data_IF_688682074765
#
_entry.id   IF_688682074765
#
_cell.length_a   1.000
_cell.length_b   1.000
_cell.length_c   1.000
_cell.angle_alpha   90.00
_cell.angle_beta   90.00
_cell.angle_gamma   90.00
#
_symmetry.space_group_name_H-M   'P 1'
#
loop_
_entity.id
_entity.type
_entity.pdbx_description
1 polymer ?
#
# COMPACT_ATOMS: atom_id res chain seq x y z
N UNK A 1 5.95 38.56 21.14
CA UNK A 1 5.31 37.06 20.78
C UNK A 1 5.63 35.93 22.32
N UNK A 2 4.18 35.89 22.65
CA UNK A 2 4.70 35.05 24.02
C UNK A 2 4.99 33.76 23.20
N UNK A 3 5.89 32.97 23.34
CA UNK A 3 5.88 31.27 22.57
C UNK A 3 4.92 30.42 24.00
N UNK A 4 3.83 30.10 22.92
CA UNK A 4 2.89 28.84 23.48
C UNK A 4 3.87 27.83 23.73
N UNK A 5 3.80 27.07 25.49
CA UNK A 5 4.49 26.33 25.75
C UNK A 5 3.64 25.22 24.75
N UNK A 6 4.47 24.94 24.08
CA UNK A 6 4.01 23.44 23.81
C UNK A 6 4.21 22.08 24.56
N UNK A 7 2.69 21.83 24.78
CA UNK A 7 2.90 20.56 25.44
C UNK A 7 3.29 19.47 24.70
N UNK A 8 4.48 18.84 25.29
CA UNK A 8 4.54 17.61 24.61
C UNK A 8 3.67 16.40 24.51
N UNK A 9 3.46 16.12 23.31
CA UNK A 9 2.25 15.22 23.42
C UNK A 9 2.49 13.92 23.46
N UNK A 10 2.15 13.38 24.66
CA UNK A 10 2.23 11.89 24.74
C UNK A 10 1.99 10.84 23.92
N UNK A 11 2.64 10.26 23.33
CA UNK A 11 2.49 9.46 22.01
C UNK A 11 2.12 8.13 22.61
N UNK A 12 0.69 7.44 22.28
CA UNK A 12 0.46 5.89 22.48
C UNK A 12 0.89 5.11 21.32
N UNK A 13 1.08 3.99 21.78
CA UNK A 13 1.44 2.92 21.21
C UNK A 13 0.18 2.92 19.30
N UNK A 14 -1.10 2.85 19.72
CA UNK A 14 -2.16 3.41 18.25
C UNK A 14 -0.28 4.57 17.39
N UNK A 15 -0.84 5.60 18.04
CA UNK A 15 -0.08 6.58 17.38
C UNK A 15 1.52 6.59 16.91
N UNK A 16 2.00 5.51 17.36
CA UNK A 16 3.57 5.33 16.59
C UNK A 16 2.75 3.80 15.35
N UNK A 17 1.68 3.41 15.53
CA UNK A 17 1.41 2.53 14.68
C UNK A 17 0.80 3.39 13.67
N UNK A 18 0.42 4.28 13.61
CA UNK A 18 -0.40 5.58 12.56
C UNK A 18 1.01 6.20 11.88
N UNK A 19 1.97 6.49 12.90
CA UNK A 19 3.06 7.01 12.27
C UNK A 19 3.77 6.12 11.70
N UNK A 20 4.00 5.40 11.84
CA UNK A 20 4.60 4.01 11.02
C UNK A 20 4.01 3.97 9.66
N UNK A 21 2.68 3.73 9.37
CA UNK A 21 1.52 3.72 8.26
C UNK A 21 1.72 5.04 7.44
N UNK A 22 1.34 6.18 8.07
CA UNK A 22 2.08 7.05 7.30
C UNK A 22 3.26 7.29 6.37
N UNK A 23 3.86 6.81 7.30
CA UNK A 23 5.06 6.51 6.76
C UNK A 23 5.28 5.61 5.26
N UNK A 24 4.84 4.30 5.62
CA UNK A 24 4.52 3.19 4.39
C UNK A 24 3.61 4.34 3.42
N UNK A 25 2.63 4.20 3.67
CA UNK A 25 1.52 4.79 2.65
C UNK A 25 1.79 6.20 1.94
N UNK A 26 2.67 6.92 2.57
CA UNK A 26 2.95 8.40 2.31
C UNK A 26 1.89 9.28 2.70
N UNK A 27 1.05 8.86 2.80
CA UNK A 27 -0.14 9.73 3.79
C UNK A 27 -1.57 9.35 3.83
N UNK A 28 -2.41 9.45 4.78
CA UNK A 28 -4.20 9.12 4.56
C UNK A 28 -4.87 10.32 4.94
N UNK A 29 -5.77 9.95 4.41
CA UNK A 29 -7.32 10.45 4.48
C UNK A 29 -7.91 10.28 6.27
N UNK A 30 -8.89 11.17 6.16
CA UNK A 30 -9.66 11.25 8.08
C UNK A 30 -10.18 9.62 7.76
N UNK A 31 -11.24 8.97 6.54
CA UNK A 31 -11.99 7.97 6.47
C UNK A 31 -10.77 6.55 6.85
N UNK A 32 -9.67 6.63 6.02
CA UNK A 32 -8.55 5.66 6.68
C UNK A 32 -8.31 5.65 7.34
N UNK A 33 -8.46 6.58 8.17
CA UNK A 33 -7.21 6.73 9.38
C UNK A 33 -8.68 6.04 10.52
N UNK A 34 -9.75 6.63 10.47
CA UNK A 34 -10.51 6.11 11.44
C UNK A 34 -10.81 4.29 11.02
N UNK A 35 -11.29 3.87 10.01
CA UNK A 35 -11.43 2.43 9.74
C UNK A 35 -10.29 1.60 10.02
N UNK A 36 -9.02 2.12 9.93
CA UNK A 36 -7.76 1.43 10.18
C UNK A 36 -7.12 1.46 12.07
N UNK A 37 -7.04 2.77 12.52
CA UNK A 37 -6.55 3.25 13.51
C UNK A 37 -7.35 3.30 14.58
N UNK A 38 -8.37 3.80 14.29
CA UNK A 38 -9.75 4.46 15.36
C UNK A 38 -11.05 3.62 15.50
N UNK A 39 -10.99 2.68 15.01
CA UNK A 39 -12.06 1.81 14.89
C UNK A 39 -13.10 1.80 16.24
N UNK A 40 -14.16 1.84 15.96
CA UNK A 40 -15.68 2.14 17.34
C UNK A 40 -15.28 3.99 17.60
N UNK A 41 -14.46 4.71 17.50
CA UNK A 41 -14.47 5.73 18.02
C UNK A 41 -14.85 7.04 17.05
N UNK A 42 -15.81 7.78 18.09
CA UNK A 42 -16.32 8.72 17.08
C UNK A 42 -15.18 9.72 16.58
N UNK A 43 -16.19 10.18 15.25
CA UNK A 43 -15.42 11.10 14.26
C UNK A 43 -14.58 12.29 15.07
N UNK A 44 -15.36 12.84 16.16
CA UNK A 44 -15.02 14.30 16.37
C UNK A 44 -13.71 13.80 17.88
N UNK A 45 -13.85 12.75 18.32
CA UNK A 45 -12.57 12.04 19.18
C UNK A 45 -11.65 11.61 18.40
N UNK A 46 -11.43 10.96 17.03
CA UNK A 46 -10.35 10.77 16.44
C UNK A 46 -9.81 12.44 15.77
N UNK A 47 -10.90 13.49 15.31
CA UNK A 47 -10.18 14.72 14.92
C UNK A 47 -9.81 15.33 15.61
N UNK A 48 -9.94 15.89 16.87
CA UNK A 48 -9.16 15.64 18.29
C UNK A 48 -7.53 15.36 18.30
N UNK A 49 -7.93 13.95 18.80
CA UNK A 49 -6.75 13.74 18.40
C UNK A 49 -5.21 13.85 17.47
N UNK A 50 -5.40 13.26 16.17
CA UNK A 50 -5.07 13.91 14.71
C UNK A 50 -4.56 14.94 15.62
N UNK A 51 -5.21 16.28 15.32
CA UNK A 51 -5.14 17.68 15.68
C UNK A 51 -4.05 17.65 16.80
N UNK A 52 -4.28 17.09 17.68
CA UNK A 52 -3.11 17.10 18.79
C UNK A 52 -1.62 16.77 18.41
N UNK A 53 -1.62 15.29 16.92
CA UNK A 53 -0.48 14.67 16.68
C UNK A 53 0.13 16.07 15.55
N UNK A 54 -0.94 16.53 14.92
CA UNK A 54 -0.44 17.89 14.23
C UNK A 54 0.33 19.08 14.80
N UNK A 55 -0.64 19.34 16.18
CA UNK A 55 0.04 20.73 16.50
C UNK A 55 1.12 20.45 17.58
N UNK A 56 1.57 19.04 17.49
CA UNK A 56 2.70 18.29 18.26
C UNK A 56 4.30 18.34 17.54
N UNK A 57 3.48 18.70 16.10
CA UNK A 57 4.74 18.07 14.44
C UNK A 57 5.17 17.16 14.17
N UNK A 58 4.29 15.54 14.41
CA UNK A 58 4.44 14.40 14.01
C UNK A 58 3.60 14.21 13.07
N UNK A 59 2.56 14.97 12.72
CA UNK A 59 1.92 14.91 11.41
C UNK A 59 1.68 16.25 10.68
N UNK A 60 2.02 16.59 9.24
CA UNK A 60 1.65 17.87 8.66
C UNK A 60 0.00 17.56 8.02
N UNK A 61 -0.67 18.54 8.03
CA UNK A 61 -1.61 18.38 7.56
C UNK A 61 -2.14 19.48 6.13
N UNK A 62 -2.80 18.67 5.08
CA UNK A 62 -2.72 19.19 3.70
C UNK A 62 -4.16 19.34 3.71
N UNK A 63 -4.72 19.94 2.33
CA UNK A 63 -5.71 19.95 1.75
C UNK A 63 -5.64 19.12 0.05
N UNK A 64 -6.65 18.08 -0.28
CA UNK A 64 -6.62 17.57 -1.53
C UNK A 64 -7.62 17.23 -2.20
N UNK A 65 -7.33 17.35 -3.36
CA UNK A 65 -9.13 17.05 -4.02
C UNK A 65 -9.15 15.41 -4.46
N UNK A 66 -10.33 15.22 -3.61
CA UNK A 66 -11.21 13.72 -3.95
C UNK A 66 -12.30 13.70 -5.18
N UNK A 67 -11.77 13.71 -6.47
CA UNK A 67 -13.41 14.17 -6.78
C UNK A 67 -13.68 15.67 -7.16
N UNK A 68 -14.86 16.12 -6.38
CA UNK A 68 -15.33 17.61 -5.96
C UNK A 68 -14.83 18.19 -4.98
N UNK A 69 -14.70 17.31 -4.24
CA UNK A 69 -14.50 17.78 -2.58
C UNK A 69 -13.37 17.55 -2.24
N UNK A 70 -13.03 18.96 -0.90
CA UNK A 70 -11.68 19.51 -0.50
C UNK A 70 -11.87 18.43 0.50
N UNK A 71 -10.88 17.53 0.50
CA UNK A 71 -10.07 16.32 1.78
C UNK A 71 -8.70 16.73 2.95
N UNK A 72 -9.14 16.67 3.63
CA UNK A 72 -7.26 16.63 4.79
C UNK A 72 -6.92 15.48 4.17
N UNK A 73 -5.59 15.41 3.47
CA UNK A 73 -4.92 14.81 3.85
C UNK A 73 -3.75 14.86 5.14
N UNK A 74 -3.35 13.80 5.30
CA UNK A 74 -2.66 13.60 6.22
C UNK A 74 -0.79 12.91 6.16
N UNK A 75 0.13 13.45 6.75
CA UNK A 75 1.40 12.76 6.21
C UNK A 75 2.43 12.88 7.61
N UNK A 76 3.15 12.10 7.50
CA UNK A 76 4.35 11.62 8.48
C UNK A 76 5.03 12.86 8.43
N UNK A 77 5.61 13.43 9.65
CA UNK A 77 6.78 14.78 9.72
C UNK A 77 7.94 14.31 9.75
N UNK A 78 9.19 14.66 9.81
CA UNK A 78 10.77 14.20 10.04
C UNK A 78 10.36 13.84 11.75
N UNK A 79 9.49 14.45 12.60
CA UNK A 79 9.56 14.32 13.98
C UNK A 79 9.00 13.58 14.30
N UNK A 80 7.63 13.10 13.49
CA UNK A 80 6.87 11.38 13.31
C UNK A 80 7.66 10.58 12.92
N UNK A 81 8.67 10.71 11.89
CA UNK A 81 9.54 9.51 11.77
C UNK A 81 10.70 9.22 12.92
N UNK A 82 10.94 10.35 13.14
CA UNK A 82 12.27 10.00 14.79
C UNK A 82 11.54 9.11 15.91
N UNK A 83 9.90 9.12 15.69
CA UNK A 83 9.37 8.62 17.04
C UNK A 83 9.36 6.66 16.53
N UNK A 84 9.05 6.21 15.42
CA UNK A 84 9.25 5.23 14.99
C UNK A 84 9.71 4.50 14.44
N UNK A 85 11.22 5.23 13.95
CA UNK A 85 12.75 4.68 13.07
C UNK A 85 13.17 3.17 14.20
N UNK A 86 13.23 3.08 15.58
CA UNK A 86 13.12 2.09 15.78
C UNK A 86 11.89 0.91 15.81
N UNK A 87 11.01 1.10 15.26
CA UNK A 87 10.01 0.62 15.13
C UNK A 87 9.80 -0.27 13.60
N UNK A 88 11.03 0.20 12.87
CA UNK A 88 10.68 -0.01 11.41
C UNK A 88 11.42 -1.56 11.37
N UNK A 89 11.13 -2.03 9.46
CA UNK A 89 11.84 -3.25 9.84
C UNK A 89 13.37 -3.13 9.23
N UNK A 90 14.30 -2.24 9.19
CA UNK A 90 15.36 -1.92 9.04
C UNK A 90 15.76 -0.20 8.61
N UNK A 91 16.75 -0.36 8.39
CA UNK A 91 17.11 1.41 8.28
C UNK A 91 16.96 2.54 6.97
N UNK A 92 16.12 3.54 7.31
CA UNK A 92 15.92 4.09 6.76
C UNK A 92 17.09 4.77 5.59
N UNK A 93 17.20 4.40 4.09
CA UNK A 93 18.10 4.95 2.94
C UNK A 93 17.52 6.32 2.62
N UNK A 94 16.19 6.64 2.09
CA UNK A 94 15.64 7.44 1.36
C UNK A 94 14.22 8.00 1.97
N UNK A 95 13.84 8.81 2.13
CA UNK A 95 12.65 9.58 3.08
C UNK A 95 11.69 10.50 2.04
N UNK A 96 10.67 10.03 1.68
CA UNK A 96 9.56 10.09 1.24
C UNK A 96 8.58 10.21 1.66
N UNK A 97 8.37 11.29 2.76
CA UNK A 97 7.46 11.59 3.40
C UNK A 97 6.21 12.50 3.41
N UNK A 98 5.80 12.55 1.88
CA UNK A 98 4.64 13.19 1.17
C UNK A 98 4.56 12.78 -0.20
N UNK A 99 3.09 12.28 0.20
CA UNK A 99 2.67 11.70 -1.26
C UNK A 99 2.78 12.77 -2.60
N UNK A 100 3.32 12.12 -3.76
CA UNK A 100 2.98 12.81 -4.96
C UNK A 100 2.08 12.82 -5.46
N UNK A 101 1.10 11.99 -5.45
CA UNK A 101 0.08 11.87 -6.02
C UNK A 101 -1.14 11.49 -5.23
N UNK A 102 -2.05 12.11 -4.30
CA UNK A 102 -3.09 11.95 -3.63
C UNK A 102 -4.18 11.37 -3.86
N UNK A 103 -4.48 10.46 -4.88
CA UNK A 103 -5.89 10.04 -5.32
C UNK A 103 -5.38 8.43 -5.69
N UNK A 104 -4.06 8.71 -6.16
CA UNK A 104 -3.05 7.17 -6.37
C UNK A 104 -2.56 6.84 -4.58
N UNK A 105 -2.19 7.17 -4.02
CA UNK A 105 -1.32 7.04 -3.39
C UNK A 105 -2.57 6.68 -1.81
N UNK A 106 -3.54 6.89 -1.85
CA UNK A 106 -4.86 6.75 -1.09
C UNK A 106 -5.58 5.62 -1.50
N UNK A 107 -5.16 5.56 -2.91
CA UNK A 107 -5.97 3.62 -3.66
C UNK A 107 -5.45 2.39 -2.91
N UNK A 108 -4.31 2.96 -3.35
CA UNK A 108 -2.98 2.03 -2.60
C UNK A 108 -3.20 1.81 -1.39
N UNK A 109 -2.83 2.71 -0.66
CA UNK A 109 -3.37 2.63 0.91
C UNK A 109 -4.72 1.81 1.37
N UNK A 110 -5.75 2.17 0.74
CA UNK A 110 -6.99 1.14 0.91
C UNK A 110 -6.51 -0.31 0.40
N UNK A 111 -6.11 -0.51 -0.77
CA UNK A 111 -5.73 -2.19 -0.94
C UNK A 111 -4.80 -2.58 -0.34
N UNK A 112 -3.57 -2.13 0.38
CA UNK A 112 -2.64 -2.19 1.60
C UNK A 112 -3.61 -2.60 2.59
N UNK A 113 -4.17 -2.01 3.16
CA UNK A 113 -5.26 -2.39 4.34
C UNK A 113 -6.12 -3.30 4.43
N UNK A 114 -6.24 -3.45 2.99
CA UNK A 114 -6.99 -4.72 2.14
C UNK A 114 -6.31 -6.21 2.55
N UNK A 115 -5.41 -6.02 1.65
CA UNK A 115 -4.09 -6.96 1.52
C UNK A 115 -3.48 -7.58 2.96
N UNK A 116 -3.38 -6.71 3.49
CA UNK A 116 -2.30 -7.15 5.13
C UNK A 116 -3.62 -8.23 6.01
N UNK A 117 -4.55 -8.50 5.76
CA UNK A 117 -5.87 -9.49 5.86
C UNK A 117 -5.86 -10.77 5.46
N UNK A 118 -5.05 -10.99 4.10
CA UNK A 118 -4.81 -12.02 3.06
C UNK A 118 -4.06 -13.47 4.58
N UNK A 119 -5.22 -14.10 4.13
CA UNK A 119 -4.87 -15.83 5.10
C UNK A 119 -3.15 -16.54 4.55
N UNK A 120 -3.34 -16.40 3.74
CA UNK A 120 -1.78 -16.81 3.04
C UNK A 120 -0.57 -15.72 2.90
N UNK A 121 -0.55 -14.36 4.09
CA UNK A 121 0.60 -13.71 3.92
C UNK A 121 1.33 -14.43 5.06
N UNK A 122 2.51 -13.89 3.83
CA UNK A 122 3.85 -14.43 4.64
C UNK A 122 4.51 -13.06 4.71
N UNK A 123 4.88 -11.83 3.75
CA UNK A 123 5.28 -10.53 3.95
C UNK A 123 4.55 -9.52 2.99
N UNK A 124 4.21 -8.66 3.61
CA UNK A 124 3.99 -7.16 2.87
C UNK A 124 4.86 -6.10 2.89
N UNK A 125 4.82 -4.87 1.61
CA UNK A 125 5.54 -3.47 1.98
C UNK A 125 5.27 -2.95 0.95
N UNK A 126 5.17 -1.67 1.07
CA UNK A 126 4.58 -0.67 0.02
C UNK A 126 5.50 -0.05 -0.62
N UNK A 127 5.57 0.66 -1.61
CA UNK A 127 6.58 1.19 -2.57
C UNK A 127 7.69 1.64 -1.55
N UNK A 128 7.04 2.31 -0.75
CA UNK A 128 7.59 3.99 0.32
C UNK A 128 8.95 2.93 1.04
N UNK A 129 8.33 2.09 1.68
CA UNK A 129 9.64 0.56 2.57
C UNK A 129 10.24 -0.08 1.22
N UNK A 130 9.69 -0.57 0.32
CA UNK A 130 10.72 -1.40 -0.74
C UNK A 130 12.16 -0.32 -1.22
N UNK A 131 11.21 1.27 -0.84
CA UNK A 131 12.22 2.18 -2.32
C UNK A 131 13.08 2.67 -0.70
N UNK A 132 12.55 3.06 0.23
CA UNK A 132 13.22 3.55 1.56
C UNK A 132 13.59 2.75 2.48
N UNK A 133 13.70 1.51 2.82
CA UNK A 133 14.18 0.84 3.77
C UNK A 133 15.30 0.22 3.13
N UNK A 134 16.58 -0.15 4.28
CA UNK A 134 17.40 -0.97 4.08
C UNK A 134 17.25 -1.96 4.84
N UNK A 135 16.99 -3.52 4.37
CA UNK A 135 15.98 -4.41 5.67
C UNK A 135 17.59 -5.84 5.24
N UNK A 136 18.80 -5.39 5.39
CA UNK A 136 20.19 -5.97 5.13
C UNK A 136 20.04 -6.88 4.28
N UNK A 137 20.26 -8.39 4.88
CA UNK A 137 20.29 -9.86 4.04
C UNK A 137 19.32 -10.17 3.54
N UNK A 138 17.90 -8.96 4.10
CA UNK A 138 16.68 -9.59 2.92
C UNK A 138 16.43 -8.20 1.73
N UNK A 139 17.42 -7.51 1.65
CA UNK A 139 17.13 -6.48 0.74
C UNK A 139 17.20 -6.64 -0.52
N UNK A 140 17.92 -7.47 -0.95
CA UNK A 140 17.92 -8.11 -2.32
C UNK A 140 16.51 -8.57 -3.23
N UNK A 141 16.06 -9.76 -1.98
CA UNK A 141 14.76 -9.83 -2.79
C UNK A 141 13.89 -9.08 -3.21
N UNK A 142 13.61 -7.69 -2.58
CA UNK A 142 12.86 -7.31 -2.85
C UNK A 142 13.71 -6.01 -3.86
N UNK A 143 14.70 -6.35 -4.83
CA UNK A 143 15.21 -5.60 -5.90
C UNK A 143 14.50 -5.96 -7.35
N UNK A 144 13.81 -6.86 -7.54
CA UNK A 144 12.91 -6.90 -8.52
C UNK A 144 12.02 -6.16 -8.63
N UNK A 145 11.44 -5.66 -7.56
CA UNK A 145 10.36 -4.54 -6.91
C UNK A 145 10.58 -3.23 -7.06
N UNK A 146 11.81 -3.39 -6.66
CA UNK A 146 12.37 -1.83 -6.58
C UNK A 146 12.65 -1.63 -7.88
N UNK A 147 12.98 -2.21 -8.86
CA UNK A 147 13.40 -1.95 -10.22
C UNK A 147 11.75 -1.64 -11.14
N UNK A 148 11.11 -2.31 -10.67
CA UNK A 148 10.26 -2.41 -11.53
C UNK A 148 8.92 -1.23 -10.90
N UNK A 149 9.64 -0.77 -9.96
CA UNK A 149 8.85 0.84 -9.20
C UNK A 149 7.29 0.24 -9.25
N UNK A 150 7.16 -1.45 -8.27
CA UNK A 150 6.23 -1.61 -7.84
C UNK A 150 5.28 -1.21 -6.57
N UNK A 151 4.14 -0.43 -6.68
CA UNK A 151 3.12 -0.38 -5.72
C UNK A 151 3.36 -1.13 -4.14
N UNK A 152 3.29 -1.86 -4.37
CA UNK A 152 3.06 -3.09 -3.39
C UNK A 152 3.63 -4.33 -3.85
N UNK A 153 4.42 -5.10 -2.73
CA UNK A 153 5.52 -6.42 -2.99
C UNK A 153 4.35 -7.03 -1.72
N UNK A 154 3.82 -8.44 -2.19
CA UNK A 154 3.38 -9.44 -1.32
C UNK A 154 4.16 -10.22 -1.44
N UNK A 155 4.72 -11.05 -0.52
CA UNK A 155 4.57 -12.64 -0.52
C UNK A 155 3.73 -13.60 0.04
N UNK A 156 3.25 -14.25 -0.91
CA UNK A 156 2.04 -15.18 -0.38
C UNK A 156 2.65 -17.18 -0.29
N UNK A 157 2.23 -17.45 1.37
CA UNK A 157 2.56 -18.84 1.24
C UNK A 157 1.63 -19.67 1.23
N UNK A 158 1.56 -20.18 -0.27
CA UNK A 158 0.97 -21.52 -0.63
C UNK A 158 0.90 -22.54 -0.77
N UNK A 159 0.66 -24.05 -0.25
CA UNK A 159 1.05 -25.85 0.10
C UNK A 159 2.75 -25.26 0.19
N UNK A 160 2.76 -24.45 0.98
CA UNK A 160 4.12 -24.28 1.46
C UNK A 160 5.37 -24.00 1.08
N UNK A 161 4.98 -23.39 -0.58
CA UNK A 161 6.24 -22.62 -1.37
C UNK A 161 5.44 -21.63 -1.72
N UNK A 162 6.09 -20.32 -1.46
CA UNK A 162 6.51 -18.85 -1.41
C UNK A 162 6.19 -18.38 -2.67
N UNK A 163 5.67 -17.53 -2.96
CA UNK A 163 5.21 -16.75 -4.15
C UNK A 163 5.53 -15.30 -4.25
N UNK A 164 6.21 -14.55 -4.88
CA UNK A 164 6.63 -13.33 -4.84
C UNK A 164 5.67 -12.67 -5.46
N UNK A 165 5.00 -11.80 -5.08
CA UNK A 165 3.67 -10.96 -5.91
C UNK A 165 3.68 -9.38 -6.04
N UNK A 166 3.76 -8.89 -7.51
CA UNK A 166 3.64 -7.48 -7.57
C UNK A 166 2.11 -6.94 -7.60
N UNK A 167 1.66 -5.85 -6.35
CA UNK A 167 0.58 -5.73 -6.64
C UNK A 167 0.54 -4.08 -7.35
N UNK A 168 -0.42 -3.56 -8.54
CA UNK A 168 -0.29 -2.15 -9.28
C UNK A 168 -1.47 -1.82 -9.42
N UNK A 169 -1.52 -0.42 -8.84
CA UNK A 169 -3.14 0.71 -8.76
C UNK A 169 -2.63 1.06 -10.34
N UNK A 170 -3.49 1.23 -11.34
CA UNK A 170 -3.69 1.49 -12.55
C UNK A 170 -5.17 2.62 -12.10
N UNK A 171 -4.80 3.98 -12.48
CA UNK A 171 -5.97 4.87 -12.36
C UNK A 171 -6.27 5.59 -13.77
N UNK A 172 -5.31 5.67 -14.33
CA UNK A 172 -4.84 6.69 -15.76
C UNK A 172 -4.68 6.43 -17.15
N UNK A 173 -5.57 6.67 -17.88
CA UNK A 173 -5.00 6.51 -19.15
C UNK A 173 -3.39 6.65 -19.51
N UNK A 174 -2.70 6.09 -19.60
CA UNK A 174 -1.20 6.06 -20.05
C UNK A 174 -1.86 6.44 -20.90
N UNK A 175 -0.48 6.75 -22.01
CA UNK A 175 0.30 6.29 -23.31
C UNK A 175 0.33 5.11 -23.57
N UNK A 176 -0.19 4.04 -24.87
CA UNK A 176 -0.07 2.89 -24.80
C UNK A 176 1.20 2.63 -24.66
N UNK A 177 2.44 2.86 -25.20
CA UNK A 177 3.69 2.82 -25.42
C UNK A 177 4.20 2.74 -23.72
N UNK A 178 3.81 3.39 -22.46
CA UNK A 178 4.22 3.47 -21.78
C UNK A 178 3.31 1.92 -20.36
N UNK A 179 2.57 2.00 -21.22
CA UNK A 179 2.04 0.31 -20.84
C UNK A 179 2.14 -0.91 -21.03
N UNK A 180 2.67 -1.10 -22.46
CA UNK A 180 3.66 -2.25 -23.10
C UNK A 180 4.79 -2.49 -22.39
N UNK A 181 5.48 -1.09 -21.91
CA UNK A 181 7.37 -1.18 -21.81
C UNK A 181 7.07 -2.06 -20.33
N UNK A 182 5.96 -1.40 -19.57
CA UNK A 182 5.52 -1.84 -18.15
C UNK A 182 5.52 -3.38 -17.81
N UNK A 183 3.90 -3.65 -18.48
CA UNK A 183 4.04 -5.34 -19.07
C UNK A 183 5.37 -6.30 -19.13
N UNK A 184 5.65 -5.68 -20.20
CA UNK A 184 7.03 -6.45 -20.63
C UNK A 184 7.77 -6.19 -19.63
N UNK A 185 8.51 -5.48 -19.33
CA UNK A 185 9.29 -5.45 -17.77
C UNK A 185 8.64 -6.33 -16.92
N UNK A 186 7.88 -6.98 -16.60
CA UNK A 186 6.78 -7.83 -15.99
C UNK A 186 7.02 -9.34 -16.84
N UNK A 187 6.93 -9.20 -17.55
CA UNK A 187 7.60 -10.68 -18.02
C UNK A 187 8.75 -10.84 -18.52
N UNK A 188 9.89 -9.90 -18.58
CA UNK A 188 11.38 -10.34 -18.62
C UNK A 188 12.09 -10.56 -17.35
N UNK A 189 11.32 -10.15 -15.74
CA UNK A 189 11.43 -9.97 -14.61
C UNK A 189 11.33 -11.48 -14.28
N UNK A 190 12.28 -12.77 -13.98
CA UNK A 190 12.13 -14.20 -13.91
C UNK A 190 11.65 -14.03 -11.58
N UNK A 191 12.53 -13.27 -10.94
CA UNK A 191 12.06 -13.06 -9.88
C UNK A 191 10.58 -12.26 -9.42
N UNK A 192 9.38 -12.39 -10.36
CA UNK A 192 8.05 -11.86 -10.18
C UNK A 192 7.13 -13.34 -10.05
N UNK A 193 6.60 -13.97 -9.74
CA UNK A 193 5.93 -15.24 -10.13
C UNK A 193 4.57 -14.85 -10.39
N UNK A 194 4.04 -13.77 -9.86
CA UNK A 194 2.55 -13.29 -10.38
C UNK A 194 2.43 -11.90 -10.12
N UNK A 195 1.68 -10.59 -10.90
CA UNK A 195 1.61 -9.55 -10.91
C UNK A 195 0.01 -9.57 -10.60
N UNK A 196 -0.52 -8.28 -9.97
CA UNK A 196 -1.89 -8.27 -9.52
C UNK A 196 -2.23 -6.74 -10.15
N UNK A 197 -3.11 -6.57 -11.25
CA UNK A 197 -3.26 -4.95 -11.23
C UNK A 197 -4.80 -5.00 -10.91
N UNK A 198 -4.63 -3.84 -10.25
CA UNK A 198 -5.82 -3.05 -10.04
C UNK A 198 -6.40 -2.47 -10.39
N UNK A 199 -7.30 -2.32 -11.47
CA UNK A 199 -7.74 -0.95 -12.41
C UNK A 199 -8.86 -0.56 -12.23
N UNK A 200 -8.81 0.88 -11.87
CA UNK A 200 -9.96 1.95 -11.71
C UNK A 200 -10.83 2.00 -12.36
N UNK A 201 -11.03 1.62 -13.86
CA UNK A 201 -12.09 1.68 -14.72
C UNK A 201 -12.08 0.73 -15.63
N UNK A 202 -13.31 -0.05 -16.42
CA UNK A 202 -12.78 -1.07 -17.60
C UNK A 202 -12.07 -0.94 -18.43
N UNK A 203 -12.02 0.58 -18.81
CA UNK A 203 -11.31 1.05 -20.23
C UNK A 203 -9.94 0.69 -20.23
N UNK A 204 -8.82 1.03 -18.90
CA UNK A 204 -7.92 0.89 -18.18
C UNK A 204 -7.83 -0.82 -18.28
N UNK A 205 -8.77 -1.35 -17.72
CA UNK A 205 -8.75 -3.05 -17.68
C UNK A 205 -8.81 -3.75 -18.76
N UNK A 206 -9.29 -2.72 -20.38
CA UNK A 206 -9.48 -3.58 -21.17
C UNK A 206 -8.05 -3.05 -22.27
N UNK A 207 -7.49 -2.27 -21.80
CA UNK A 207 -5.91 -1.56 -22.41
C UNK A 207 -5.15 -2.31 -22.16
N UNK A 208 -5.19 -2.60 -20.75
CA UNK A 208 -3.93 -3.85 -20.46
C UNK A 208 -4.21 -5.21 -20.97
N UNK A 209 -5.42 -5.33 -20.72
CA UNK A 209 -5.63 -6.71 -21.42
C UNK A 209 -5.58 -7.12 -22.79
N UNK A 210 -5.67 -6.30 -23.20
CA UNK A 210 -5.19 -5.79 -24.98
C UNK A 210 -3.86 -6.31 -25.31
N UNK A 211 -2.90 -5.29 -24.44
CA UNK A 211 -1.21 -5.15 -24.54
C UNK A 211 -0.78 -6.96 -24.19
N UNK A 212 -1.61 -7.18 -22.78
CA UNK A 212 -1.40 -8.70 -22.52
C UNK A 212 -1.44 -9.88 -23.54
N UNK A 213 -2.56 -9.44 -23.97
CA UNK A 213 -2.83 -10.60 -24.95
C UNK A 213 -1.93 -10.75 -26.07
N UNK A 214 -0.84 -9.26 -26.77
CA UNK A 214 -0.14 -9.61 -27.62
C UNK A 214 1.27 -10.24 -27.11
N UNK A 215 1.53 -9.52 -25.59
CA UNK A 215 2.77 -10.26 -24.79
C UNK A 215 2.90 -12.02 -24.72
N UNK A 216 1.32 -11.96 -23.77
CA UNK A 216 1.21 -13.54 -23.67
C UNK A 216 1.27 -15.13 -25.09
N UNK A 217 1.48 -13.60 -26.57
CA UNK A 217 2.38 -14.65 -27.46
C UNK A 217 3.71 -15.22 -27.60
N UNK A 218 4.55 -14.62 -26.67
CA UNK A 218 5.79 -15.02 -26.55
C UNK A 218 6.48 -15.01 -25.12
N UNK A 219 5.49 -15.04 -23.97
CA UNK A 219 6.04 -14.83 -22.44
C UNK A 219 5.00 -15.85 -22.00
N UNK A 220 5.39 -16.28 -20.82
CA UNK A 220 4.29 -16.65 -19.35
C UNK A 220 3.64 -15.93 -19.20
N UNK A 221 2.63 -16.28 -19.01
CA UNK A 221 1.33 -15.82 -18.50
C UNK A 221 1.31 -15.16 -17.07
N UNK A 222 1.38 -14.58 -16.39
CA UNK A 222 1.27 -14.35 -15.26
C UNK A 222 1.15 -12.70 -14.44
N UNK A 223 0.33 -12.10 -15.18
CA UNK A 223 -0.64 -10.80 -15.07
C UNK A 223 -1.94 -11.49 -14.87
N UNK A 224 -2.69 -10.67 -13.75
CA UNK A 224 -4.00 -11.28 -13.65
C UNK A 224 -4.68 -9.70 -12.94
N UNK A 225 -5.94 -9.60 -13.69
CA UNK A 225 -6.92 -8.11 -13.30
C UNK A 225 -7.57 -8.36 -12.44
N UNK A 226 -7.99 -7.13 -12.15
CA UNK A 226 -9.17 -6.82 -11.54
C UNK A 226 -10.17 -5.86 -11.77
N UNK A 227 -11.05 -5.40 -11.35
CA UNK A 227 -11.68 -3.67 -11.21
C UNK A 227 -11.49 -3.43 -9.87
N UNK A 228 -11.15 -2.07 -9.45
CA UNK A 228 -11.35 -1.59 -7.37
C UNK A 228 -12.32 -2.26 -7.34
N UNK A 229 -13.66 -1.60 -7.82
CA UNK A 229 -14.70 -2.09 -7.60
C UNK A 229 -15.14 -3.72 -7.42
N UNK A 230 -14.62 -4.16 -8.14
CA UNK A 230 -14.79 -6.07 -7.56
C UNK A 230 -13.60 -6.36 -6.78
N UNK A 231 -12.69 -5.26 -6.72
CA UNK A 231 -11.17 -5.92 -5.89
C UNK A 231 -11.97 -5.74 -4.24
N UNK A 232 -12.72 -4.59 -4.19
CA UNK A 232 -13.98 -3.65 -2.53
C UNK A 232 -15.06 -4.54 -2.47
N UNK A 233 -15.57 -5.49 -3.48
CA UNK A 233 -17.34 -6.16 -3.73
C UNK A 233 -17.37 -7.02 -2.18
N UNK A 234 -16.55 -7.88 -2.30
CA UNK A 234 -16.25 -8.79 -1.10
C UNK A 234 -15.65 -8.64 0.31
N UNK A 235 -15.58 -8.44 1.39
CA UNK A 235 -14.90 -8.35 2.32
C UNK A 235 -13.90 -9.55 2.74
N UNK A 236 -13.96 -10.77 2.79
CA UNK A 236 -13.40 -12.17 2.83
C UNK A 236 -12.93 -12.76 1.72
N UNK A 237 -13.25 -11.93 0.15
CA UNK A 237 -11.86 -12.51 -0.39
C UNK A 237 -11.85 -11.06 -1.79
N UNK A 238 -11.17 -11.42 -3.27
CA UNK A 238 -10.84 -10.66 -4.00
C UNK A 238 -10.02 -11.62 -5.02
N UNK A 239 -10.49 -11.66 -6.97
CA UNK A 239 -10.39 -12.80 -7.61
C UNK A 239 -10.08 -11.94 -8.94
N UNK A 240 -8.68 -12.09 -9.08
CA UNK A 240 -8.24 -11.47 -10.43
C UNK A 240 -8.12 -12.40 -11.54
N UNK A 241 -8.47 -12.19 -13.00
CA UNK A 241 -7.93 -12.89 -14.11
C UNK A 241 -7.43 -12.68 -15.02
N UNK A 242 -6.60 -13.05 -15.38
CA UNK A 242 -5.55 -13.26 -16.92
C UNK A 242 -7.06 -13.43 -18.35
N UNK A 243 -5.87 -13.14 -18.91
CA UNK A 243 -6.24 -12.84 -20.45
C UNK A 243 -6.93 -14.45 -21.11
N UNK A 244 -6.27 -15.61 -20.27
CA UNK A 244 -7.04 -16.68 -20.95
C UNK A 244 -8.08 -16.97 -19.93
N UNK A 245 -8.59 -16.74 -19.27
CA UNK A 245 -9.76 -16.18 -17.81
C UNK A 245 -9.18 -17.63 -16.71
N UNK A 246 -8.14 -17.82 -16.39
CA UNK A 246 -7.58 -18.65 -15.12
C UNK A 246 -7.87 -16.87 -14.23
N UNK A 247 -7.93 -17.76 -12.93
CA UNK A 247 -8.04 -16.78 -11.98
C UNK A 247 -7.33 -16.97 -11.21
N UNK A 248 -7.02 -15.95 -10.11
CA UNK A 248 -6.11 -16.08 -8.75
C UNK A 248 -7.04 -15.23 -7.88
N UNK A 249 -7.24 -15.73 -6.65
CA UNK A 249 -8.32 -15.54 -5.42
C UNK A 249 -7.26 -15.22 -4.73
N UNK A 250 -7.44 -14.04 -3.56
CA UNK A 250 -7.22 -13.99 -2.55
C UNK A 250 -8.60 -13.91 -1.42
N UNK A 251 -7.85 -14.39 -0.38
CA UNK A 251 -9.10 -15.14 0.98
C UNK A 251 -8.12 -13.82 1.92
N UNK A 252 -9.06 -13.59 2.73
CA UNK A 252 -9.36 -12.53 3.88
C UNK A 252 -9.76 -12.92 5.27
N UNK A 253 -8.96 -12.95 6.12
CA UNK A 253 -9.62 -12.95 7.27
C UNK A 253 -10.54 -11.84 7.74
N UNK A 254 -11.61 -12.03 8.88
CA UNK A 254 -12.64 -11.22 9.46
C UNK A 254 -11.91 -10.20 10.66
N UNK A 255 -10.37 -10.53 10.77
CA UNK A 255 -9.75 -9.41 11.53
C UNK A 255 -9.64 -7.96 11.79
N UNK A 256 -9.69 -7.87 12.99
CA UNK A 256 -8.89 -6.20 12.75
C UNK A 256 -7.65 -5.84 12.32
N UNK A 257 -7.39 -4.20 11.66
CA UNK A 257 -6.05 -4.28 11.34
C UNK A 257 -4.88 -4.08 12.45
N UNK A 258 -5.34 -4.48 13.86
CA UNK A 258 -4.40 -4.38 15.01
C UNK A 258 -3.58 -6.21 14.62
N UNK A 259 -4.99 -6.82 14.93
CA UNK A 259 -4.56 -7.95 14.99
C UNK A 259 -3.73 -8.52 14.12
N UNK A 260 -4.37 -7.95 12.42
CA UNK A 260 -3.54 -8.84 11.24
C UNK A 260 -1.99 -8.42 11.44
N UNK A 261 -2.00 -6.78 11.76
CA UNK A 261 -0.45 -6.04 12.09
C UNK A 261 0.38 -7.46 12.77
N UNK A 262 -0.07 -7.56 14.12
CA UNK A 262 0.19 -8.53 15.31
C UNK A 262 0.93 -10.01 14.52
N UNK A 263 -0.26 -10.31 13.95
CA UNK A 263 -0.04 -11.70 12.75
C UNK A 263 1.18 -11.93 12.26
N UNK A 264 1.58 -10.81 11.09
CA UNK A 264 2.60 -10.45 10.63
C UNK A 264 3.92 -10.71 11.08
N UNK A 265 4.11 -9.47 12.20
CA UNK A 265 5.28 -8.97 13.02
C UNK A 265 5.08 -11.02 14.04
N UNK A 266 4.80 -11.32 14.18
CA UNK A 266 5.21 -12.91 15.11
C UNK A 266 5.75 -13.39 13.75
N UNK A 267 5.33 -13.74 12.21
CA UNK A 267 6.27 -14.84 11.31
C UNK A 267 7.58 -14.32 10.58
N UNK A 268 7.96 -12.87 11.01
CA UNK A 268 9.34 -12.11 10.91
C UNK A 268 10.03 -12.25 12.03
N UNK A 269 9.60 -12.38 13.17
CA UNK A 269 10.81 -13.42 13.92
C UNK A 269 10.78 -14.23 14.61
#
# INVERSE_FOLDING_TARGET
>A
MKKKKSWKVVLSKRDRVLLRDLFYTKGLDLDLLMDNHFKNLHKSTVVKRIQRLVNGHYIDKRAHFNGMALKPLYNITENGLLEVEDYLSGKIIRKELKCSNPVHDLCVAKIYFKLIKSRSLNSLKLENEIQGIDHGDLSEQFDPFKRLNSDIFLSLLIENQEFKVAVEYERSHKDSGRWSEYLLNYHLEENVDVVLYVCDNPTILKGLMRIETELAQRYTQKIYFCLVKEFFKHSSSATFKNISGKTFTLNFHDYDYQQATNALVAKTF
#
